data_IF_555750847775
#
_entry.id   IF_555750847775
#
_cell.length_a   1.000
_cell.length_b   1.000
_cell.length_c   1.000
_cell.angle_alpha   90.00
_cell.angle_beta   90.00
_cell.angle_gamma   90.00
#
_symmetry.space_group_name_H-M   'P 1'
#
loop_
_entity.id
_entity.type
_entity.pdbx_description
1 polymer ?
#
# COMPACT_ATOMS: atom_id res chain seq x y z
N UNK A 1 16.20 -23.58 6.31
CA UNK A 1 16.11 -22.52 5.01
C UNK A 1 14.71 -22.43 4.80
N UNK A 2 13.95 -21.42 4.84
CA UNK A 2 12.64 -21.32 4.29
C UNK A 2 12.56 -20.49 2.95
N UNK A 3 11.60 -21.21 2.49
CA UNK A 3 11.30 -20.76 1.05
C UNK A 3 9.92 -19.61 0.97
N UNK A 4 10.37 -18.81 -0.02
CA UNK A 4 9.64 -17.89 -0.40
C UNK A 4 8.80 -17.64 -1.31
N UNK A 5 7.47 -17.36 -1.68
CA UNK A 5 6.64 -17.24 -2.83
C UNK A 5 6.54 -16.28 -2.83
N UNK A 6 6.99 -14.78 -3.71
CA UNK A 6 6.45 -13.44 -3.70
C UNK A 6 5.25 -13.62 -4.84
N UNK A 7 4.47 -13.04 -4.25
CA UNK A 7 2.91 -12.92 -4.89
C UNK A 7 2.86 -11.66 -5.48
N UNK A 8 2.04 -11.03 -6.30
CA UNK A 8 2.02 -9.72 -7.21
C UNK A 8 1.07 -9.59 -8.07
N UNK A 9 -0.20 -9.14 -7.55
CA UNK A 9 -1.42 -9.02 -8.21
C UNK A 9 -1.08 -7.38 -9.49
N UNK A 10 -1.82 -7.45 -10.50
CA UNK A 10 -0.86 -6.57 -11.35
C UNK A 10 -2.16 -6.03 -12.39
N UNK A 11 -2.61 -4.82 -12.88
CA UNK A 11 -3.06 -4.62 -14.44
C UNK A 11 -2.89 -3.20 -15.07
N UNK A 12 -1.83 -3.05 -15.58
CA UNK A 12 -0.76 -1.94 -16.66
C UNK A 12 -0.14 -1.66 -16.04
N UNK A 13 0.56 -2.16 -15.49
CA UNK A 13 1.78 -1.66 -14.35
C UNK A 13 3.01 -2.00 -15.83
N UNK A 14 3.19 -1.49 -16.96
CA UNK A 14 4.39 -1.86 -17.35
C UNK A 14 5.44 -0.52 -17.27
N UNK A 15 5.26 0.29 -16.44
CA UNK A 15 5.93 1.46 -16.17
C UNK A 15 6.86 1.01 -14.91
N UNK A 16 6.02 -0.09 -13.80
CA UNK A 16 6.47 -0.01 -12.62
C UNK A 16 7.01 -1.79 -12.56
N UNK A 17 6.43 -2.56 -12.94
CA UNK A 17 6.49 -4.02 -12.70
C UNK A 17 7.93 -4.93 -13.07
N UNK A 18 8.52 -4.16 -14.19
CA UNK A 18 9.89 -4.54 -14.43
C UNK A 18 11.16 -3.89 -13.21
N UNK A 19 10.73 -2.95 -12.45
CA UNK A 19 11.21 -2.66 -10.79
C UNK A 19 10.82 -2.95 -9.97
N UNK A 20 9.90 -3.66 -9.63
CA UNK A 20 9.49 -4.47 -8.94
C UNK A 20 10.29 -6.13 -9.16
N UNK A 21 10.12 -6.72 -9.97
CA UNK A 21 10.69 -7.37 -10.44
C UNK A 21 12.29 -7.76 -10.07
N UNK A 22 12.88 -6.42 -10.50
CA UNK A 22 14.06 -6.63 -10.47
C UNK A 22 14.62 -6.46 -8.77
N UNK A 23 13.78 -6.09 -7.91
CA UNK A 23 13.66 -5.74 -6.33
C UNK A 23 13.58 -7.24 -6.22
N UNK A 24 12.96 -7.82 -5.90
CA UNK A 24 13.01 -9.56 -5.70
C UNK A 24 13.00 -10.78 -6.14
N UNK A 25 13.68 -11.01 -7.46
CA UNK A 25 14.15 -12.01 -8.27
C UNK A 25 15.06 -12.54 -7.49
N UNK A 26 16.42 -11.84 -6.86
CA UNK A 26 17.22 -12.12 -6.45
C UNK A 26 16.90 -13.11 -4.51
N UNK A 27 15.76 -12.92 -4.29
CA UNK A 27 15.43 -13.33 -2.61
C UNK A 27 14.31 -14.53 -2.88
N UNK A 28 13.52 -14.03 -4.25
CA UNK A 28 12.41 -15.41 -3.82
C UNK A 28 13.25 -16.60 -4.52
N UNK A 29 12.00 -17.65 -4.53
CA UNK A 29 12.39 -18.90 -4.72
C UNK A 29 11.69 -19.06 -5.89
N UNK A 30 9.99 -18.29 -5.54
CA UNK A 30 8.94 -18.64 -6.79
C UNK A 30 8.31 -17.12 -6.75
N UNK A 31 8.13 -16.42 -7.94
CA UNK A 31 7.27 -15.45 -8.50
C UNK A 31 6.09 -15.79 -8.91
N UNK A 32 4.94 -15.19 -8.49
CA UNK A 32 3.64 -15.51 -9.46
C UNK A 32 2.70 -14.04 -9.10
N UNK A 33 2.48 -14.13 -10.47
CA UNK A 33 1.91 -12.63 -11.24
C UNK A 33 0.47 -12.90 -11.34
N UNK A 34 -0.46 -12.45 -10.49
CA UNK A 34 -2.04 -12.51 -11.12
C UNK A 34 -2.33 -10.66 -11.69
N UNK A 35 -2.61 -11.40 -12.83
CA UNK A 35 -2.92 -9.87 -13.69
C UNK A 35 -4.39 -9.93 -14.31
N UNK A 36 -5.00 -8.37 -14.32
CA UNK A 36 -6.39 -8.26 -14.77
C UNK A 36 -6.59 -8.11 -15.99
N UNK A 37 -5.88 -9.03 -16.86
CA UNK A 37 -6.17 -8.70 -18.56
C UNK A 37 -5.49 -7.30 -18.73
N UNK A 38 -3.92 -7.21 -18.19
CA UNK A 38 -3.23 -6.01 -18.92
C UNK A 38 -3.28 -5.79 -20.52
N UNK A 39 -3.32 -4.68 -20.93
CA UNK A 39 -3.41 -4.17 -22.42
C UNK A 39 -1.77 -4.13 -22.46
N UNK A 40 -1.33 -3.52 -22.09
CA UNK A 40 0.10 -2.80 -21.97
C UNK A 40 1.26 -3.92 -21.98
N UNK A 41 2.38 -3.42 -21.79
CA UNK A 41 3.43 -4.06 -22.33
C UNK A 41 3.51 -5.31 -20.71
N UNK A 42 2.89 -4.97 -19.99
CA UNK A 42 3.14 -5.70 -18.81
C UNK A 42 3.21 -6.99 -18.66
N UNK A 43 2.52 -8.14 -19.25
CA UNK A 43 2.78 -9.44 -19.42
C UNK A 43 4.18 -9.74 -20.57
N UNK A 44 4.76 -9.13 -21.15
CA UNK A 44 5.65 -9.41 -22.22
C UNK A 44 6.84 -9.04 -20.44
N UNK A 45 6.89 -7.98 -20.02
CA UNK A 45 7.90 -7.77 -18.79
C UNK A 45 7.79 -9.03 -18.08
N UNK A 46 6.72 -9.07 -17.53
CA UNK A 46 6.66 -10.71 -16.48
C UNK A 46 7.43 -11.84 -17.57
N UNK A 47 7.77 -11.66 -18.68
CA UNK A 47 7.93 -12.95 -19.57
C UNK A 47 9.21 -13.04 -19.12
N UNK A 48 10.11 -11.67 -19.32
CA UNK A 48 11.44 -12.04 -19.60
C UNK A 48 11.96 -12.35 -18.00
N UNK A 49 11.18 -11.94 -16.74
CA UNK A 49 11.23 -12.38 -15.48
C UNK A 49 11.57 -14.13 -15.37
N UNK A 50 10.67 -14.49 -16.43
CA UNK A 50 10.20 -16.31 -16.12
C UNK A 50 9.27 -16.43 -15.01
N UNK A 51 8.62 -15.61 -14.74
CA UNK A 51 7.59 -15.78 -13.33
C UNK A 51 6.72 -16.52 -13.95
N UNK A 52 5.74 -16.99 -12.62
CA UNK A 52 4.67 -17.93 -12.74
C UNK A 52 3.32 -16.67 -13.19
N UNK A 53 3.07 -16.11 -14.83
CA UNK A 53 2.00 -15.37 -14.75
C UNK A 53 0.37 -15.74 -14.63
N UNK A 54 -0.41 -15.57 -14.67
CA UNK A 54 -1.64 -15.96 -14.37
C UNK A 54 -3.01 -14.82 -14.79
N UNK A 55 -3.37 -14.93 -16.07
CA UNK A 55 -4.79 -13.93 -16.25
C UNK A 55 -5.69 -14.36 -15.82
N UNK A 56 -6.56 -13.54 -14.84
CA UNK A 56 -7.61 -13.29 -13.85
C UNK A 56 -8.43 -11.79 -14.53
N UNK A 57 -9.96 -12.54 -14.57
CA UNK A 57 -10.67 -11.51 -14.27
C UNK A 57 -10.60 -10.84 -13.20
N UNK A 58 -10.82 -9.40 -12.79
CA UNK A 58 -11.24 -8.79 -11.88
C UNK A 58 -11.72 -9.49 -10.84
N UNK A 59 -11.05 -9.69 -9.54
CA UNK A 59 -12.27 -10.60 -8.28
C UNK A 59 -12.68 -9.36 -7.24
N UNK A 60 -12.05 -8.45 -7.42
CA UNK A 60 -11.64 -7.22 -6.48
C UNK A 60 -10.28 -7.29 -5.28
N UNK A 61 -9.96 -6.50 -5.04
CA UNK A 61 -8.26 -6.36 -3.93
C UNK A 61 -8.21 -7.60 -3.11
N UNK A 62 -9.31 -7.83 -2.11
CA UNK A 62 -9.21 -8.76 -1.05
C UNK A 62 -8.41 -10.49 -2.12
N UNK A 63 -9.87 -10.63 -3.24
CA UNK A 63 -10.22 -12.57 -3.38
C UNK A 63 -8.81 -12.16 -4.73
N UNK A 64 -8.29 -10.92 -5.17
CA UNK A 64 -7.53 -11.11 -6.51
C UNK A 64 -5.79 -11.90 -5.67
N UNK A 65 -5.99 -10.82 -4.62
CA UNK A 65 -4.37 -11.19 -3.47
C UNK A 65 -4.26 -12.34 -3.11
N UNK A 66 -5.89 -13.14 -2.38
CA UNK A 66 -6.10 -14.53 -2.15
C UNK A 66 -5.69 -15.10 -3.01
N UNK A 67 -6.10 -14.82 -4.31
CA UNK A 67 -5.98 -16.41 -5.36
C UNK A 67 -4.46 -16.17 -5.72
N UNK A 68 -3.63 -15.15 -5.36
CA UNK A 68 -2.22 -15.07 -5.64
C UNK A 68 -1.46 -16.03 -4.34
N UNK A 69 -2.00 -15.48 -3.12
CA UNK A 69 -1.73 -16.68 -2.23
C UNK A 69 -2.18 -17.99 -2.25
N UNK A 70 -3.21 -18.34 -2.61
CA UNK A 70 -3.23 -19.79 -2.85
C UNK A 70 -2.54 -20.57 -4.01
N UNK A 71 -1.92 -19.83 -4.92
CA UNK A 71 -1.20 -20.22 -6.28
C UNK A 71 0.09 -20.51 -5.81
N UNK A 72 0.44 -20.02 -4.39
CA UNK A 72 1.60 -19.53 -3.65
C UNK A 72 1.93 -21.51 -3.27
N UNK A 73 3.59 -21.69 -3.59
CA UNK A 73 3.75 -22.88 -3.10
C UNK A 73 5.11 -23.28 -1.57
N UNK A 74 5.45 -22.21 -1.45
CA UNK A 74 6.54 -21.73 -0.59
C UNK A 74 6.10 -21.61 0.74
N UNK A 75 7.24 -22.08 1.61
CA UNK A 75 6.75 -21.75 3.51
C UNK A 75 5.88 -20.59 3.65
N UNK A 76 6.80 -19.14 3.13
CA UNK A 76 6.35 -17.98 3.09
C UNK A 76 5.78 -17.43 1.82
N UNK A 77 4.83 -16.42 2.35
CA UNK A 77 3.99 -15.42 1.28
C UNK A 77 4.81 -14.18 1.85
N UNK A 78 5.68 -13.95 0.53
CA UNK A 78 5.29 -12.18 0.36
C UNK A 78 4.51 -11.34 -0.29
N UNK A 79 3.70 -10.70 -0.16
CA UNK A 79 2.63 -10.08 -1.02
C UNK A 79 3.41 -8.43 -0.99
N UNK A 80 3.26 -8.45 -2.35
CA UNK A 80 3.71 -6.90 -2.57
C UNK A 80 3.12 -6.45 -4.02
N UNK A 81 2.61 -5.42 -3.81
CA UNK A 81 2.88 -4.90 -4.98
C UNK A 81 3.19 -4.34 -6.15
N UNK A 82 2.72 -4.19 -7.33
CA UNK A 82 3.37 -4.04 -8.65
C UNK A 82 4.35 -2.77 -8.67
N UNK A 83 3.75 -1.68 -7.86
CA UNK A 83 4.18 -0.33 -8.06
C UNK A 83 5.26 0.03 -6.91
N UNK A 84 5.86 -1.31 -5.81
CA UNK A 84 6.18 -1.90 -4.76
C UNK A 84 8.01 -2.09 -5.21
N UNK A 85 8.97 -1.68 -4.55
CA UNK A 85 10.12 -2.01 -4.66
C UNK A 85 10.61 -2.44 -2.81
N UNK A 86 11.95 -3.25 -3.10
CA UNK A 86 12.86 -2.87 -1.56
C UNK A 86 13.88 -2.03 -1.84
N UNK A 87 13.90 -1.64 -1.04
CA UNK A 87 15.25 -1.31 -0.27
C UNK A 87 16.36 -2.46 -0.46
N UNK A 88 17.83 -1.96 -0.40
CA UNK A 88 18.87 -2.79 -0.25
C UNK A 88 19.26 -3.42 1.30
N UNK A 89 18.70 -2.42 2.10
CA UNK A 89 18.46 -2.99 3.33
C UNK A 89 17.39 -3.69 3.44
N UNK A 90 16.32 -3.90 3.34
CA UNK A 90 14.91 -4.46 3.32
C UNK A 90 15.36 -5.84 2.53
N UNK A 91 15.60 -5.81 1.38
CA UNK A 91 16.62 -7.42 0.97
C UNK A 91 17.39 -7.78 1.66
N UNK A 92 18.15 -7.61 2.08
CA UNK A 92 19.41 -8.40 3.24
C UNK A 92 18.44 -8.80 4.23
N UNK A 93 17.32 -7.96 4.67
CA UNK A 93 16.43 -8.39 6.20
C UNK A 93 15.95 -9.14 6.09
N UNK A 94 15.25 -9.18 4.44
CA UNK A 94 14.20 -10.76 4.14
C UNK A 94 15.41 -12.12 3.63
N UNK A 95 16.61 -11.72 2.94
CA UNK A 95 17.21 -12.96 3.24
C UNK A 95 18.13 -13.47 4.40
N UNK A 96 18.35 -12.69 5.32
CA UNK A 96 18.77 -13.32 6.53
C UNK A 96 17.87 -13.64 7.66
N UNK A 97 16.16 -13.88 7.14
CA UNK A 97 14.71 -13.95 7.75
C UNK A 97 14.56 -15.40 7.32
N UNK A 98 14.80 -15.53 5.80
CA UNK A 98 15.03 -16.83 5.40
C UNK A 98 15.70 -18.39 5.83
N UNK A 99 17.14 -17.40 6.92
CA UNK A 99 17.99 -18.79 7.77
C UNK A 99 17.35 -19.22 9.01
N UNK A 100 16.10 -18.22 9.56
CA UNK A 100 15.74 -18.08 10.80
C UNK A 100 14.76 -19.49 11.07
N UNK A 101 14.46 -19.81 12.23
CA UNK A 101 13.65 -20.51 12.73
C UNK A 101 12.38 -19.34 12.91
N UNK A 102 11.07 -19.66 12.06
CA UNK A 102 10.04 -18.80 11.90
C UNK A 102 8.87 -19.84 12.41
N UNK A 103 7.85 -18.63 13.67
CA UNK A 103 7.07 -19.33 14.77
C UNK A 103 5.73 -19.27 13.36
N UNK A 104 5.08 -20.01 13.62
CA UNK A 104 4.03 -20.13 12.79
C UNK A 104 2.95 -19.11 12.58
N UNK A 105 2.49 -18.33 13.94
CA UNK A 105 1.75 -17.00 13.72
C UNK A 105 2.79 -15.60 13.92
N UNK A 106 3.93 -15.52 12.93
CA UNK A 106 5.09 -14.58 12.98
C UNK A 106 4.71 -14.19 11.48
N UNK A 107 4.25 -12.20 11.54
CA UNK A 107 4.17 -11.66 10.77
C UNK A 107 5.08 -10.29 10.44
N UNK A 108 6.19 -10.61 9.59
CA UNK A 108 7.00 -9.45 8.95
C UNK A 108 6.38 -8.37 8.50
N UNK A 109 6.45 -7.12 9.30
CA UNK A 109 6.22 -5.95 8.86
C UNK A 109 7.18 -5.31 8.50
N UNK A 110 7.21 -4.26 7.20
CA UNK A 110 8.20 -3.42 6.56
C UNK A 110 7.28 -1.65 6.42
N UNK A 111 8.26 -0.47 6.76
CA UNK A 111 7.74 1.26 6.54
C UNK A 111 8.15 1.05 4.75
N UNK A 112 6.34 1.55 4.69
CA UNK A 112 6.72 1.80 3.24
C UNK A 112 7.09 3.26 3.04
N UNK A 113 7.61 3.23 2.13
CA UNK A 113 8.57 5.05 1.90
C UNK A 113 7.57 5.46 0.60
N UNK A 114 6.94 6.62 0.26
CA UNK A 114 6.10 6.67 -0.75
C UNK A 114 7.54 7.92 -1.50
N UNK A 115 6.89 7.67 -3.00
CA UNK A 115 7.50 8.41 -3.53
C UNK A 115 6.57 9.56 -4.49
N UNK A 116 7.35 10.82 -4.18
CA UNK A 116 6.03 12.10 -4.92
C UNK A 116 6.69 12.46 -6.21
N UNK A 117 6.66 12.41 -7.44
CA UNK A 117 7.47 12.92 -8.16
C UNK A 117 9.19 13.18 -8.15
N UNK A 118 8.93 11.75 -7.89
CA UNK A 118 10.41 11.42 -7.93
C UNK A 118 11.15 11.72 -6.28
N UNK A 119 10.64 12.26 -5.69
CA UNK A 119 11.33 12.68 -4.20
C UNK A 119 10.66 11.48 -3.57
N UNK A 120 11.29 11.42 -2.31
CA UNK A 120 10.97 10.07 -1.20
C UNK A 120 10.76 10.98 -0.41
N UNK A 121 9.77 11.07 0.34
CA UNK A 121 9.09 11.42 1.42
C UNK A 121 9.14 11.08 2.56
N UNK A 122 9.75 11.32 3.58
CA UNK A 122 10.21 10.76 5.04
C UNK A 122 8.98 11.73 6.09
N UNK A 123 8.43 12.45 5.85
CA UNK A 123 7.66 14.14 6.53
C UNK A 123 6.42 13.84 5.92
N UNK A 124 5.62 14.87 6.30
CA UNK A 124 4.13 15.24 6.15
C UNK A 124 2.97 14.15 6.40
N UNK A 125 3.41 13.37 7.54
CA UNK A 125 2.74 12.22 7.90
C UNK A 125 2.57 10.75 6.99
N UNK A 126 3.21 10.71 6.13
CA UNK A 126 3.16 9.70 5.19
C UNK A 126 4.27 8.52 5.38
N UNK A 127 4.97 8.71 6.57
CA UNK A 127 6.42 7.76 6.57
C UNK A 127 6.34 7.80 8.53
N UNK A 128 6.74 6.99 9.15
CA UNK A 128 6.43 5.54 8.74
C UNK A 128 5.39 5.06 8.11
N UNK A 129 4.92 4.44 7.41
CA UNK A 129 3.30 3.54 7.00
C UNK A 129 3.62 2.16 7.00
N UNK A 130 3.53 1.29 8.32
CA UNK A 130 3.92 0.02 8.27
C UNK A 130 3.01 -0.89 7.54
N UNK A 131 2.81 -1.82 6.81
CA UNK A 131 2.67 -2.67 6.19
C UNK A 131 2.76 -4.02 6.73
N UNK A 132 2.05 -5.26 6.49
CA UNK A 132 2.45 -6.28 6.84
C UNK A 132 2.24 -7.15 5.70
N UNK A 133 3.42 -7.61 5.55
CA UNK A 133 3.59 -8.02 3.76
C UNK A 133 4.41 -9.68 3.95
N UNK A 134 5.03 -10.16 5.12
CA UNK A 134 5.44 -11.47 5.09
C UNK A 134 4.75 -12.52 6.01
N UNK A 135 4.28 -13.90 5.38
CA UNK A 135 3.96 -14.46 6.74
C UNK A 135 3.97 -16.17 6.32
N UNK A 136 3.88 -16.98 7.25
CA UNK A 136 3.43 -18.83 6.72
C UNK A 136 2.63 -18.72 5.90
N UNK A 137 2.31 -19.67 4.91
CA UNK A 137 2.03 -19.92 3.87
C UNK A 137 0.36 -20.39 4.46
N UNK A 138 -1.18 -19.93 4.43
CA UNK A 138 -2.13 -20.21 4.74
C UNK A 138 -1.98 -19.43 6.28
N UNK A 139 -1.32 -18.88 6.98
CA UNK A 139 -1.52 -18.31 8.04
C UNK A 139 -2.77 -17.19 7.96
N UNK A 140 -2.62 -16.16 6.96
CA UNK A 140 -3.35 -15.25 7.06
C UNK A 140 -4.02 -15.04 5.66
N UNK A 141 -4.96 -13.89 6.02
CA UNK A 141 -6.53 -14.45 4.43
C UNK A 141 -6.89 -12.48 4.66
N UNK A 142 -6.64 -12.13 3.10
CA UNK A 142 -6.97 -11.22 2.72
C UNK A 142 -8.62 -10.32 2.56
N UNK A 143 -9.03 -9.65 3.42
CA UNK A 143 -10.62 -9.61 3.62
C UNK A 143 -10.74 -7.78 3.73
N UNK A 144 -11.87 -7.71 2.89
CA UNK A 144 -12.32 -5.95 2.93
C UNK A 144 -12.50 -5.77 1.39
N UNK A 145 -13.44 -4.87 1.02
CA UNK A 145 -13.77 -4.55 -0.27
C UNK A 145 -13.08 -3.35 -0.47
N UNK A 146 -12.85 -1.96 0.06
CA UNK A 146 -12.46 -0.61 -0.08
C UNK A 146 -10.84 -0.92 0.43
N UNK A 147 -10.70 -1.14 1.33
CA UNK A 147 -9.82 -0.91 2.98
C UNK A 147 -9.28 -2.70 2.87
N UNK A 148 -8.43 -2.95 2.16
CA UNK A 148 -8.30 -4.20 2.71
C UNK A 148 -7.60 -4.54 3.94
N UNK A 149 -7.69 -5.61 4.70
CA UNK A 149 -7.14 -6.17 6.20
C UNK A 149 -6.75 -7.69 5.80
N UNK A 150 -5.76 -7.70 6.79
CA UNK A 150 -5.22 -9.42 6.85
C UNK A 150 -5.78 -10.21 8.31
N UNK A 151 -6.85 -11.24 7.88
CA UNK A 151 -7.32 -11.29 9.25
C UNK A 151 -6.45 -13.26 9.15
N UNK A 152 -6.01 -13.38 10.22
CA UNK A 152 -5.69 -14.07 11.19
C UNK A 152 -5.87 -15.61 11.36
N UNK A 153 -5.12 -16.89 11.22
CA UNK A 153 -5.77 -17.83 12.25
C UNK A 153 -5.36 -17.50 14.13
N UNK A 154 -4.74 -16.50 13.83
CA UNK A 154 -4.57 -16.89 15.38
C UNK A 154 -4.10 -15.30 16.02
N UNK A 155 -3.72 -14.52 16.98
CA UNK A 155 -3.11 -13.32 17.09
C UNK A 155 -1.48 -13.43 16.23
N UNK A 156 -1.15 -12.93 15.64
CA UNK A 156 0.18 -12.04 14.62
C UNK A 156 0.83 -11.73 15.68
N UNK A 157 1.96 -12.56 16.45
CA UNK A 157 3.15 -11.91 16.49
C UNK A 157 3.87 -11.06 15.24
N UNK A 158 3.99 -9.65 15.60
CA UNK A 158 4.36 -8.61 14.53
C UNK A 158 6.12 -8.23 14.75
N UNK A 159 6.55 -8.72 13.50
CA UNK A 159 8.18 -8.20 13.30
C UNK A 159 8.26 -7.21 12.15
N UNK A 160 8.73 -6.08 13.04
CA UNK A 160 9.53 -5.12 11.80
C UNK A 160 10.69 -5.33 11.36
N UNK A 161 10.97 -5.25 9.79
CA UNK A 161 12.30 -5.43 9.21
C UNK A 161 12.62 -4.48 8.97
N UNK A 162 14.03 -4.54 8.91
CA UNK A 162 14.99 -3.14 8.63
C UNK A 162 14.86 -2.94 7.14
N UNK A 163 14.61 -1.39 6.70
CA UNK A 163 14.68 -1.21 5.29
C UNK A 163 13.39 -0.69 4.88
N UNK A 164 13.16 -0.15 3.82
CA UNK A 164 11.85 0.51 3.61
C UNK A 164 11.29 -0.55 2.22
N UNK A 165 9.93 -0.07 2.24
CA UNK A 165 9.70 -0.83 1.05
C UNK A 165 9.24 0.62 -0.11
N UNK A 166 9.84 0.48 -0.46
CA UNK A 166 9.52 1.53 -1.64
C UNK A 166 8.67 1.59 -2.77
N UNK A 167 7.60 2.84 -2.20
CA UNK A 167 6.72 2.95 -3.39
C UNK A 167 6.54 3.88 -4.46
N UNK A 168 6.13 3.52 -5.50
CA UNK A 168 6.22 4.45 -6.51
C UNK A 168 4.77 4.97 -6.77
N UNK A 169 4.65 5.67 -5.53
CA UNK A 169 2.87 6.16 -5.71
C UNK A 169 2.25 7.00 -6.55
N UNK A 170 3.44 8.26 -6.87
CA UNK A 170 2.48 9.19 -7.49
C UNK A 170 3.49 9.90 -8.15
N UNK A 171 3.55 9.69 -9.67
CA UNK A 171 4.36 10.39 -10.29
C UNK A 171 4.23 12.04 -10.80
N UNK A 172 2.68 11.95 -11.17
CA UNK A 172 2.22 13.40 -10.77
C UNK A 172 1.89 14.19 -9.46
N UNK A 173 1.52 16.04 -9.40
CA UNK A 173 1.17 15.97 -8.60
C UNK A 173 -0.55 15.69 -8.55
N UNK A 174 -1.14 15.58 -9.92
CA UNK A 174 -2.14 15.34 -10.40
C UNK A 174 -2.88 13.90 -9.99
N UNK A 175 -2.08 13.34 -9.89
CA UNK A 175 -2.29 11.68 -9.60
C UNK A 175 -2.46 11.49 -8.08
N UNK A 176 -1.58 12.44 -7.21
CA UNK A 176 -1.50 12.59 -5.36
C UNK A 176 -3.00 13.40 -5.18
N UNK A 177 -3.06 14.40 -5.94
CA UNK A 177 -4.72 14.99 -5.78
C UNK A 177 -5.70 14.50 -5.78
N UNK A 178 -5.57 13.57 -6.77
CA UNK A 178 -7.15 12.66 -7.52
C UNK A 178 -6.95 11.66 -6.05
N UNK A 179 -6.21 10.73 -6.12
CA UNK A 179 -6.09 9.61 -4.86
C UNK A 179 -6.58 10.40 -3.60
N UNK A 180 -5.91 11.57 -3.53
CA UNK A 180 -6.51 12.29 -2.04
C UNK A 180 -8.34 12.37 -1.73
N UNK A 181 -8.63 13.03 -3.09
CA UNK A 181 -9.95 13.54 -2.79
C UNK A 181 -10.65 12.05 -3.31
N UNK A 182 -10.57 11.42 -3.96
CA UNK A 182 -11.34 9.80 -3.86
C UNK A 182 -11.55 9.33 -2.66
N UNK A 183 -9.68 9.59 -1.63
CA UNK A 183 -10.16 8.85 -0.56
C UNK A 183 -11.12 9.89 0.06
N UNK A 184 -11.10 10.96 -0.26
CA UNK A 184 -12.04 11.85 0.89
C UNK A 184 -13.61 11.76 0.58
N UNK A 185 -14.31 11.32 -0.53
CA UNK A 185 -15.10 10.72 -0.96
C UNK A 185 -15.65 9.65 -0.34
N UNK A 186 -14.90 8.14 0.11
CA UNK A 186 -14.74 7.22 0.34
C UNK A 186 -14.84 7.93 2.38
N UNK A 187 -14.08 7.87 2.33
CA UNK A 187 -13.87 8.65 3.83
C UNK A 187 -15.47 9.32 4.77
N UNK A 188 -15.92 10.36 3.75
CA UNK A 188 -17.26 11.19 4.29
C UNK A 188 -18.25 10.15 3.78
N UNK A 189 -18.83 9.20 2.90
CA UNK A 189 -19.30 8.44 2.88
C UNK A 189 -19.41 7.11 4.04
N UNK A 190 -18.17 6.76 4.40
CA UNK A 190 -18.09 5.99 5.25
C UNK A 190 -18.61 6.63 6.88
N UNK A 191 -18.44 8.22 6.89
CA UNK A 191 -19.15 8.83 8.02
C UNK A 191 -20.05 9.09 8.08
N UNK A 192 -20.86 9.28 6.99
CA UNK A 192 -22.58 9.16 6.89
C UNK A 192 -23.02 7.92 7.30
N UNK A 193 -22.47 6.80 6.69
CA UNK A 193 -23.23 5.50 7.09
C UNK A 193 -23.35 4.99 8.47
N UNK A 194 -21.96 5.29 9.03
CA UNK A 194 -21.79 5.43 10.83
C UNK A 194 -22.11 6.33 11.49
N UNK A 195 -23.56 7.09 10.67
CA UNK A 195 -24.50 8.09 11.52
C UNK A 195 -23.64 9.60 12.04
N UNK A 196 -22.18 9.78 11.71
CA UNK A 196 -21.33 10.61 12.06
C UNK A 196 -22.16 12.44 11.17
N UNK A 197 -22.83 12.74 12.06
CA UNK A 197 -23.17 14.40 11.76
C UNK A 197 -22.21 15.28 12.21
N UNK A 198 -21.94 16.25 10.86
CA UNK A 198 -20.73 17.57 11.03
C UNK A 198 -21.11 18.79 12.19
N UNK A 199 -20.54 18.98 13.00
CA UNK A 199 -20.72 19.88 14.25
C UNK A 199 -19.91 21.28 12.93
N UNK A 200 -20.28 22.48 12.99
CA UNK A 200 -19.97 23.55 12.92
C UNK A 200 -18.38 23.53 12.65
N UNK A 201 -18.30 23.28 14.23
CA UNK A 201 -16.62 23.13 14.53
C UNK A 201 -15.95 22.24 13.95
N UNK A 202 -15.54 20.96 13.67
CA UNK A 202 -15.14 20.22 13.03
C UNK A 202 -14.91 20.57 11.21
N UNK A 203 -15.88 20.88 11.04
CA UNK A 203 -15.77 21.62 9.82
C UNK A 203 -15.14 22.49 9.41
N UNK A 204 -15.14 23.58 10.41
CA UNK A 204 -13.98 25.22 9.98
C UNK A 204 -12.62 24.64 10.44
N UNK A 205 -12.25 24.21 11.28
CA UNK A 205 -11.30 23.67 12.43
C UNK A 205 -10.38 22.63 11.23
N UNK A 206 -10.95 21.56 11.13
CA UNK A 206 -10.20 20.11 11.10
C UNK A 206 -9.38 20.54 9.91
N UNK A 207 -9.58 21.00 8.79
CA UNK A 207 -8.51 21.12 7.55
C UNK A 207 -7.91 22.21 7.93
N UNK A 208 -7.46 23.32 8.97
CA UNK A 208 -6.57 23.93 9.57
C UNK A 208 -5.87 22.94 10.63
N UNK A 209 -6.53 22.43 11.56
CA UNK A 209 -5.63 21.05 12.18
C UNK A 209 -4.71 20.51 11.45
N UNK A 210 -5.32 19.47 10.50
CA UNK A 210 -5.11 18.98 9.73
C UNK A 210 -3.44 19.71 8.83
N UNK A 211 -3.40 20.75 8.21
CA UNK A 211 -2.27 21.09 7.72
C UNK A 211 -1.20 21.52 8.96
N UNK A 212 -1.58 22.53 10.11
CA UNK A 212 -0.73 22.14 11.21
C UNK A 212 0.07 21.30 11.63
N UNK A 213 -0.85 20.22 11.79
CA UNK A 213 -0.18 18.95 12.34
C UNK A 213 0.08 18.27 11.19
N UNK A 214 0.23 18.31 9.92
CA UNK A 214 0.98 17.80 9.20
C UNK A 214 2.37 18.37 8.21
N UNK A 215 2.05 19.77 8.42
CA UNK A 215 3.04 20.91 7.76
C UNK A 215 4.19 20.91 9.29
N UNK A 216 3.79 21.27 10.22
CA UNK A 216 4.25 21.64 11.29
C UNK A 216 4.94 20.53 12.71
N UNK A 217 3.75 19.67 12.97
CA UNK A 217 4.28 18.85 13.93
C UNK A 217 4.65 17.20 13.12
N UNK A 218 4.36 17.15 11.75
CA UNK A 218 4.80 16.16 10.97
C UNK A 218 5.97 16.34 10.57
N UNK A 219 6.55 17.73 10.48
CA UNK A 219 7.85 18.08 9.50
C UNK A 219 7.49 18.39 8.42
N UNK A 220 6.69 18.86 7.55
CA UNK A 220 6.55 18.97 6.39
C UNK A 220 6.99 19.98 5.96
N UNK A 221 7.29 20.78 6.43
CA UNK A 221 8.11 22.22 6.12
C UNK A 221 9.62 21.93 5.86
N UNK A 222 10.09 20.40 6.84
CA UNK A 222 11.31 20.40 6.23
C UNK A 222 11.54 19.77 4.39
N UNK A 223 10.57 19.49 4.06
CA UNK A 223 10.31 18.83 2.73
C UNK A 223 10.37 20.21 1.32
N UNK A 224 10.19 21.47 1.88
CA UNK A 224 10.16 22.76 1.42
C UNK A 224 9.26 22.54 0.80
N UNK A 225 9.02 23.23 -0.52
CA UNK A 225 8.11 23.62 -1.81
C UNK A 225 7.02 22.30 -1.89
N UNK A 226 7.93 20.98 -1.50
CA UNK A 226 6.94 19.73 -2.11
C UNK A 226 5.89 19.62 -0.97
N UNK A 227 6.85 19.50 0.78
CA UNK A 227 6.18 19.52 1.38
C UNK A 227 5.04 20.48 2.10
N UNK A 228 4.82 21.55 1.29
CA UNK A 228 4.02 22.68 1.28
C UNK A 228 2.70 22.04 0.31
N UNK A 229 2.77 21.83 -0.56
CA UNK A 229 2.17 21.55 -1.62
C UNK A 229 1.31 20.18 -1.15
N UNK A 230 1.94 18.86 -0.88
CA UNK A 230 1.49 18.35 -0.15
C UNK A 230 0.50 18.22 1.20
N UNK A 231 1.18 19.48 1.96
CA UNK A 231 -0.14 19.28 3.05
C UNK A 231 -1.16 20.32 3.06
N UNK A 232 -0.71 21.19 1.75
CA UNK A 232 -1.64 21.88 1.79
C UNK A 232 -2.70 21.09 1.08
N UNK A 233 -2.32 20.06 -0.23
CA UNK A 233 -3.32 19.36 -0.77
C UNK A 233 -4.37 18.21 0.69
N UNK A 234 -3.74 17.69 1.19
CA UNK A 234 -4.38 16.97 1.72
C UNK A 234 -5.38 17.75 3.09
N UNK A 235 -4.82 19.11 3.26
CA UNK A 235 -5.99 19.87 4.02
C UNK A 235 -7.25 20.27 3.21
N UNK A 236 -7.29 20.30 1.50
CA UNK A 236 -8.13 20.35 1.01
C UNK A 236 -8.71 19.37 0.68
N UNK A 237 -8.42 17.93 0.80
CA UNK A 237 -8.73 17.12 0.66
C UNK A 237 -9.59 16.63 1.58
N UNK A 238 -9.55 16.92 3.03
CA UNK A 238 -10.21 17.06 4.27
C UNK A 238 -11.30 18.02 4.40
N UNK A 239 -11.10 19.07 3.88
CA UNK A 239 -12.01 20.27 3.72
C UNK A 239 -13.04 19.42 2.57
N UNK A 240 -13.11 19.10 1.65
CA UNK A 240 -13.55 17.94 0.55
C UNK A 240 -14.48 17.49 1.21
N UNK A 241 -13.83 16.60 2.34
CA UNK A 241 -14.23 14.87 2.79
C UNK A 241 -15.75 16.23 3.49
N UNK A 242 -15.37 17.18 4.44
CA UNK A 242 -16.41 17.56 5.79
C UNK A 242 -17.61 18.13 4.90
N UNK A 243 -17.45 18.68 3.41
CA UNK A 243 -18.21 19.09 2.37
C UNK A 243 -19.38 18.06 2.27
N UNK A 244 -18.72 17.55 1.48
CA UNK A 244 -19.81 15.78 1.36
C UNK A 244 -20.51 15.87 2.18
N UNK A 245 -19.86 14.93 3.39
CA UNK A 245 -20.57 14.83 4.92
C UNK A 245 -21.83 15.68 5.03
N UNK A 246 -21.37 16.99 4.96
CA UNK A 246 -22.51 17.90 4.96
C UNK A 246 -23.78 17.92 4.41
N UNK A 247 -22.92 18.26 2.67
CA UNK A 247 -24.39 17.66 1.86
C UNK A 247 -25.21 16.51 2.12
N UNK A 248 -24.36 15.55 2.12
CA UNK A 248 -25.00 14.28 2.41
C UNK A 248 -26.15 14.54 3.64
N UNK A 249 -25.38 14.64 4.77
CA UNK A 249 -26.79 15.09 5.95
C UNK A 249 -27.78 15.87 5.78
N UNK A 250 -27.70 16.99 5.14
CA UNK A 250 -28.81 17.91 4.11
C UNK A 250 -29.88 17.59 3.78
N UNK A 251 -29.19 16.22 2.67
CA UNK A 251 -30.49 15.48 1.68
C UNK A 251 -31.38 14.79 2.97
N UNK A 252 -30.96 14.38 3.91
CA UNK A 252 -31.79 13.81 4.96
C UNK A 252 -33.37 14.71 5.25
#
# INVERSE_FOLDING_TARGET
>A
MNTLSVVIITFNEEQKIGQCLDSVKDIADEIIVVDSHSTDATEAICDRYGVKFFSQDWLGYSDQKNLADDLATCDLIFSIDADEALSDELKQSITELKEKDIVDNEVFTMNRLNNYCGKWIKRCGLYPETKNRIWRRGFAQWEGIIHEWLNYKSEPKKTLLHGDLLHYSWDTPEAFRKQLFHFAELGAQSYYERGKKTGLLPYLFSPTVNFIRTYIIKGGFLEGKTGFYICRTMMQANRHKYNLLREKVKQE
#
